data_IF_385795752708
#
_entry.id   IF_385795752708
#
_cell.length_a   1.000
_cell.length_b   1.000
_cell.length_c   1.000
_cell.angle_alpha   90.00
_cell.angle_beta   90.00
_cell.angle_gamma   90.00
#
_symmetry.space_group_name_H-M   'P 1'
#
loop_
_entity.id
_entity.type
_entity.pdbx_description
1 polymer ?
#
# COMPACT_ATOMS: atom_id res chain seq x y z
N UNK A 1 -21.76 59.80 -22.67
CA UNK A 1 -21.53 58.37 -22.18
C UNK A 1 -22.83 57.73 -21.97
N UNK A 2 -22.90 56.57 -22.15
CA UNK A 2 -22.12 55.77 -22.71
C UNK A 2 -22.58 54.52 -23.43
N UNK A 3 -22.30 54.46 -24.77
CA UNK A 3 -22.50 53.74 -25.51
C UNK A 3 -21.36 53.65 -26.73
N UNK A 4 -20.03 53.17 -26.48
CA UNK A 4 -19.26 53.17 -26.91
C UNK A 4 -18.49 52.17 -27.32
N UNK A 5 -18.37 51.21 -26.34
CA UNK A 5 -17.18 50.30 -26.14
C UNK A 5 -17.65 48.89 -26.36
N UNK A 6 -18.79 48.57 -26.55
CA UNK A 6 -19.47 46.60 -27.11
C UNK A 6 -19.32 46.50 -28.37
N UNK A 7 -18.64 47.15 -29.46
CA UNK A 7 -18.52 46.83 -30.61
C UNK A 7 -17.10 46.15 -30.58
N UNK A 8 -17.45 44.57 -30.14
CA UNK A 8 -16.23 43.61 -30.05
C UNK A 8 -17.06 42.85 -30.64
N UNK A 9 -16.96 42.56 -32.04
CA UNK A 9 -16.10 41.39 -32.43
C UNK A 9 -16.69 40.17 -32.89
N UNK A 10 -17.60 40.02 -33.93
CA UNK A 10 -17.93 38.32 -34.68
C UNK A 10 -16.70 37.98 -34.41
N UNK A 11 -16.89 37.09 -34.04
CA UNK A 11 -16.14 35.41 -34.35
C UNK A 11 -16.87 34.53 -34.40
N UNK A 12 -16.44 33.73 -35.82
CA UNK A 12 -17.18 32.85 -36.45
C UNK A 12 -17.65 31.53 -36.30
N UNK A 13 -18.67 30.69 -36.19
CA UNK A 13 -18.78 29.53 -35.51
C UNK A 13 -17.93 28.78 -35.95
N UNK A 14 -18.00 27.39 -35.44
CA UNK A 14 -16.19 26.45 -35.21
C UNK A 14 -17.76 24.91 -35.56
N UNK A 15 -17.84 24.59 -36.02
CA UNK A 15 -18.72 23.08 -35.96
C UNK A 15 -17.88 22.17 -35.28
N UNK A 16 -17.67 21.52 -34.30
CA UNK A 16 -17.56 20.02 -34.01
C UNK A 16 -18.35 19.10 -33.84
N UNK A 17 -19.10 18.11 -34.24
CA UNK A 17 -19.87 17.09 -33.62
C UNK A 17 -18.94 16.02 -33.38
N UNK A 18 -18.57 15.42 -32.25
CA UNK A 18 -19.00 14.47 -32.00
C UNK A 18 -18.77 13.74 -30.43
N UNK A 19 -20.02 13.14 -29.84
CA UNK A 19 -19.48 12.00 -28.57
C UNK A 19 -19.14 12.95 -27.47
N UNK A 20 -19.74 13.84 -26.73
CA UNK A 20 -19.96 14.18 -25.36
C UNK A 20 -21.04 12.94 -24.96
N UNK A 21 -20.37 11.77 -24.97
CA UNK A 21 -20.94 10.37 -24.53
C UNK A 21 -22.46 10.65 -23.59
N UNK A 22 -23.59 10.52 -24.01
CA UNK A 22 -24.67 10.22 -23.35
C UNK A 22 -24.57 10.12 -21.67
N UNK A 23 -24.53 11.18 -21.03
CA UNK A 23 -24.55 10.49 -19.58
C UNK A 23 -25.68 9.66 -19.04
N UNK A 24 -25.26 8.39 -19.15
CA UNK A 24 -26.41 7.45 -19.13
C UNK A 24 -26.88 8.02 -17.69
N UNK A 25 -28.03 8.55 -17.77
CA UNK A 25 -29.09 8.28 -16.69
C UNK A 25 -29.65 7.00 -16.25
N UNK A 26 -28.81 6.42 -16.03
CA UNK A 26 -28.58 5.28 -15.09
C UNK A 26 -29.86 5.59 -13.87
N UNK A 27 -31.20 5.14 -14.15
CA UNK A 27 -32.41 5.09 -12.91
C UNK A 27 -32.37 4.61 -12.62
N UNK A 28 -30.89 3.22 -11.79
CA UNK A 28 -30.62 2.30 -10.54
C UNK A 28 -30.39 3.21 -9.52
N UNK A 29 -31.89 3.67 -9.30
CA UNK A 29 -32.17 3.77 -7.49
C UNK A 29 -31.61 2.41 -6.53
N UNK A 30 -29.90 2.17 -6.59
CA UNK A 30 -29.46 0.71 -5.73
C UNK A 30 -30.49 0.76 -4.50
N UNK A 31 -31.00 -0.36 -3.89
CA UNK A 31 -31.72 -0.49 -2.78
C UNK A 31 -30.72 -0.42 -1.43
N UNK A 32 -31.08 0.64 -0.61
CA UNK A 32 -30.24 0.66 0.56
C UNK A 32 -29.48 -1.15 1.13
N UNK A 33 -29.98 -2.18 0.62
CA UNK A 33 -30.17 -3.27 0.86
C UNK A 33 -29.32 -4.00 -0.23
N UNK A 34 -29.38 -4.12 -1.60
CA UNK A 34 -28.08 -4.34 -2.40
C UNK A 34 -26.94 -3.48 -2.04
N UNK A 35 -26.65 -2.51 -1.80
CA UNK A 35 -25.18 -1.71 -1.72
C UNK A 35 -25.03 -2.87 -0.51
N UNK A 36 -25.80 -2.62 0.66
CA UNK A 36 -25.06 -3.26 2.10
C UNK A 36 -24.54 -4.73 2.00
N UNK A 37 -25.17 -5.47 0.81
CA UNK A 37 -25.38 -7.21 0.34
C UNK A 37 -23.87 -6.80 -0.48
N UNK A 38 -23.35 -6.13 -1.14
CA UNK A 38 -22.05 -5.71 -1.52
C UNK A 38 -20.79 -5.13 -1.21
N UNK A 39 -21.13 -4.74 -0.18
CA UNK A 39 -20.32 -3.93 0.47
C UNK A 39 -19.85 -5.52 1.52
N UNK A 40 -21.04 -6.13 2.13
CA UNK A 40 -20.62 -7.14 3.14
C UNK A 40 -19.51 -8.36 2.25
N UNK A 41 -19.96 -8.48 0.93
CA UNK A 41 -19.36 -9.48 0.32
C UNK A 41 -17.82 -8.85 -0.07
N UNK A 42 -18.03 -7.64 -0.11
CA UNK A 42 -16.72 -7.11 -0.15
C UNK A 42 -15.75 -7.31 1.03
N UNK A 43 -16.78 -6.55 2.14
CA UNK A 43 -15.86 -7.13 3.19
C UNK A 43 -15.32 -8.37 3.73
N UNK A 44 -16.01 -9.42 3.24
CA UNK A 44 -15.38 -10.49 3.74
C UNK A 44 -14.79 -11.50 2.82
N UNK A 45 -14.48 -10.31 1.48
CA UNK A 45 -12.95 -11.38 1.10
C UNK A 45 -11.96 -10.12 1.20
N UNK A 46 -11.86 -8.92 0.61
CA UNK A 46 -10.89 -8.35 0.50
C UNK A 46 -10.49 -7.72 2.12
N UNK A 47 -11.15 -7.36 2.72
CA UNK A 47 -10.86 -7.06 3.88
C UNK A 47 -9.86 -8.06 5.36
N UNK A 48 -10.35 -9.45 5.35
CA UNK A 48 -9.70 -9.95 5.88
C UNK A 48 -7.97 -10.36 4.97
N UNK A 49 -8.65 -10.31 3.66
CA UNK A 49 -7.00 -10.59 2.78
C UNK A 49 -6.14 -9.06 3.06
N UNK A 50 -6.61 -8.13 3.47
CA UNK A 50 -6.26 -7.25 3.68
C UNK A 50 -5.21 -6.67 4.94
N UNK A 51 -5.94 -7.21 6.02
CA UNK A 51 -5.92 -7.84 7.24
C UNK A 51 -4.35 -8.87 7.46
N UNK A 52 -4.77 -9.43 6.75
CA UNK A 52 -3.56 -10.91 6.89
C UNK A 52 -2.31 -10.71 6.35
N UNK A 53 -2.65 -9.82 4.97
CA UNK A 53 -1.23 -9.19 4.62
C UNK A 53 -0.52 -8.40 5.24
N UNK A 54 -1.11 -7.43 6.27
CA UNK A 54 -0.73 -6.42 7.00
C UNK A 54 -0.17 -6.93 8.28
N UNK A 55 -0.80 -7.58 8.54
CA UNK A 55 -0.36 -8.51 9.99
C UNK A 55 0.44 -9.16 9.33
N UNK A 56 1.17 -9.86 8.58
CA UNK A 56 2.29 -10.74 7.94
C UNK A 56 3.32 -9.85 7.52
N UNK A 57 2.74 -8.21 6.96
CA UNK A 57 3.74 -7.78 7.14
C UNK A 57 4.23 -7.34 8.33
N UNK A 58 3.25 -6.89 9.45
CA UNK A 58 4.33 -6.24 10.74
C UNK A 58 4.92 -7.45 11.23
N UNK A 59 4.51 -8.79 10.77
CA UNK A 59 5.22 -9.58 11.81
C UNK A 59 6.48 -9.74 11.24
N UNK A 60 6.81 -9.71 9.68
CA UNK A 60 8.54 -9.38 9.34
C UNK A 60 9.24 -8.39 10.04
N UNK A 61 8.49 -7.13 10.59
CA UNK A 61 9.39 -6.32 11.14
C UNK A 61 9.38 -6.59 12.23
N UNK A 62 8.92 -7.29 12.99
CA UNK A 62 9.49 -7.95 14.70
C UNK A 62 10.51 -9.16 14.06
N UNK A 63 10.03 -9.70 13.12
CA UNK A 63 11.15 -10.78 13.35
C UNK A 63 12.52 -10.72 13.38
N UNK A 64 12.74 -9.29 13.32
CA UNK A 64 13.99 -8.76 13.31
C UNK A 64 14.88 -9.05 14.92
N UNK A 65 13.78 -8.15 15.53
CA UNK A 65 13.96 -7.99 16.85
C UNK A 65 13.61 -9.22 17.65
N UNK A 66 13.09 -10.19 17.62
CA UNK A 66 12.74 -11.77 17.79
C UNK A 66 14.64 -12.48 17.56
N UNK A 67 15.36 -12.42 16.26
CA UNK A 67 16.02 -13.19 15.94
C UNK A 67 17.21 -12.68 16.84
N UNK A 68 17.31 -11.07 16.73
CA UNK A 68 18.33 -10.81 17.98
C UNK A 68 18.61 -11.04 19.26
N UNK A 69 17.38 -11.25 19.65
CA UNK A 69 17.41 -12.26 20.98
C UNK A 69 17.55 -13.76 21.11
N UNK A 70 16.88 -14.11 19.83
CA UNK A 70 17.54 -15.80 19.70
C UNK A 70 19.02 -15.92 19.10
N UNK A 71 19.94 -14.69 19.29
CA UNK A 71 21.35 -15.02 18.75
C UNK A 71 21.92 -14.75 17.67
N UNK A 72 21.29 -14.17 16.98
CA UNK A 72 21.76 -12.92 15.77
C UNK A 72 22.54 -12.20 15.86
N UNK A 73 22.86 -11.88 16.54
CA UNK A 73 24.47 -10.96 16.88
C UNK A 73 25.19 -11.87 17.32
N UNK A 74 25.13 -13.37 17.83
CA UNK A 74 26.21 -14.02 18.42
C UNK A 74 26.90 -14.91 17.22
N UNK A 75 25.88 -15.15 16.50
CA UNK A 75 25.78 -15.56 14.99
C UNK A 75 26.30 -14.99 13.52
N UNK A 76 26.33 -13.87 14.03
CA UNK A 76 26.73 -13.16 12.84
C UNK A 76 28.04 -12.26 13.04
N UNK A 77 28.38 -12.65 14.27
CA UNK A 77 29.37 -11.65 15.10
C UNK A 77 29.26 -10.06 14.81
N UNK A 78 27.97 -9.65 15.47
CA UNK A 78 27.62 -8.30 14.89
C UNK A 78 27.79 -6.89 15.86
N UNK A 79 28.24 -5.97 15.89
CA UNK A 79 28.38 -5.25 17.17
C UNK A 79 27.05 -4.55 17.09
N UNK A 80 26.56 -4.03 18.11
CA UNK A 80 26.06 -3.13 18.61
C UNK A 80 24.86 -2.18 17.37
N UNK A 81 26.52 -1.53 17.26
CA UNK A 81 25.97 -0.48 15.89
C UNK A 81 25.48 -0.60 15.09
N UNK A 82 26.47 -1.86 14.58
CA UNK A 82 25.75 -2.93 12.81
C UNK A 82 24.30 -3.23 13.12
N UNK A 83 23.98 -4.18 13.98
CA UNK A 83 22.65 -4.35 14.55
C UNK A 83 21.64 -3.29 14.52
N UNK A 84 22.05 -2.01 14.66
CA UNK A 84 21.29 -0.87 14.73
C UNK A 84 21.06 -0.35 13.33
N UNK A 85 22.08 -0.38 12.64
CA UNK A 85 22.24 0.05 11.12
C UNK A 85 21.43 -0.84 10.21
N UNK A 86 21.52 -2.36 10.80
CA UNK A 86 20.60 -3.35 10.05
C UNK A 86 19.42 -3.20 10.21
N UNK A 87 18.50 -2.49 11.51
CA UNK A 87 17.16 -2.14 11.39
C UNK A 87 17.11 -0.94 11.12
N UNK A 88 17.89 0.45 10.70
CA UNK A 88 17.79 1.55 9.99
C UNK A 88 17.46 1.33 9.00
N UNK A 89 18.59 0.45 7.72
CA UNK A 89 18.65 0.32 6.48
C UNK A 89 17.43 -0.17 5.93
N UNK A 90 16.26 -0.72 6.55
CA UNK A 90 15.56 -1.12 5.94
C UNK A 90 14.19 -0.16 5.80
N UNK A 91 14.67 0.79 6.89
CA UNK A 91 13.52 2.14 6.78
C UNK A 91 13.55 2.98 5.99
N UNK A 92 15.12 3.07 5.64
CA UNK A 92 15.98 4.01 4.64
C UNK A 92 15.12 3.49 3.02
N UNK A 93 15.28 1.86 2.41
CA UNK A 93 14.92 1.25 1.79
C UNK A 93 13.42 1.59 1.93
N UNK A 94 12.28 1.53 2.31
CA UNK A 94 10.74 1.95 2.57
C UNK A 94 10.93 3.33 1.63
N UNK A 95 11.31 4.39 2.47
CA UNK A 95 11.22 5.23 2.39
C UNK A 95 12.08 5.97 0.65
N UNK A 96 13.18 5.04 0.54
CA UNK A 96 13.23 4.92 -1.26
C UNK A 96 12.52 5.06 -2.07
N UNK A 97 11.95 3.40 -1.49
CA UNK A 97 10.20 2.82 -2.53
C UNK A 97 9.22 3.79 -2.52
N UNK A 98 8.65 4.68 -1.29
CA UNK A 98 7.31 5.45 -1.27
C UNK A 98 7.18 6.18 -2.32
N UNK A 99 8.33 7.02 -2.83
CA UNK A 99 8.27 7.57 -3.74
C UNK A 99 7.92 7.28 -5.48
N UNK A 100 8.38 6.36 -6.06
CA UNK A 100 8.38 5.18 -7.02
C UNK A 100 7.12 4.58 -7.29
N UNK A 101 6.88 3.91 -5.39
CA UNK A 101 5.60 3.13 -5.49
C UNK A 101 4.44 4.25 -6.36
N UNK A 102 4.26 5.26 -5.14
CA UNK A 102 3.00 6.38 -5.67
C UNK A 102 2.98 6.62 -7.32
N UNK A 103 4.48 6.70 -7.42
CA UNK A 103 4.46 6.98 -8.98
C UNK A 103 3.52 6.08 -9.86
N UNK A 104 4.33 4.70 -9.86
CA UNK A 104 3.77 3.80 -10.48
C UNK A 104 2.29 3.11 -10.13
N UNK A 105 1.95 3.48 -9.02
CA UNK A 105 0.36 2.67 -8.83
C UNK A 105 -0.45 4.34 -9.53
N UNK A 106 0.04 5.45 -10.15
CA UNK A 106 -1.10 5.94 -10.84
C UNK A 106 -0.37 5.83 -12.16
N UNK A 107 -0.09 5.03 -12.70
CA UNK A 107 0.33 4.18 -14.35
C UNK A 107 -0.44 3.12 -14.38
N UNK A 108 -0.20 1.97 -13.25
CA UNK A 108 0.18 0.54 -13.39
C UNK A 108 -1.49 0.54 -12.77
N UNK A 109 -2.27 -1.48 -13.22
CA UNK A 109 -3.09 -1.77 -12.72
C UNK A 109 -2.96 -2.08 -11.31
N UNK A 110 -3.35 -1.47 -10.52
CA UNK A 110 -3.23 -1.98 -9.10
C UNK A 110 -2.93 -3.09 -8.32
N UNK A 111 -3.99 -3.87 -8.74
CA UNK A 111 -4.03 -5.50 -8.35
C UNK A 111 -2.79 -6.23 -9.16
N UNK A 112 -2.27 -5.84 -10.27
CA UNK A 112 -1.68 -6.68 -10.66
C UNK A 112 -0.31 -6.27 -10.28
N UNK A 113 0.13 -4.86 -9.59
CA UNK A 113 1.10 -4.22 -8.95
C UNK A 113 1.40 -5.12 -7.20
N UNK A 114 0.22 -4.94 -6.96
CA UNK A 114 0.01 -5.60 -5.07
C UNK A 114 0.84 -7.09 -5.31
N UNK A 115 0.10 -7.83 -6.38
CA UNK A 115 0.16 -9.05 -6.10
C UNK A 115 1.68 -9.52 -6.83
N UNK A 116 2.31 -8.58 -6.97
CA UNK A 116 4.15 -8.93 -8.17
C UNK A 116 4.50 -8.32 -6.49
N UNK A 117 4.07 -7.54 -6.07
CA UNK A 117 4.98 -6.90 -4.76
C UNK A 117 5.12 -7.98 -3.64
N UNK A 118 3.89 -7.95 -3.30
CA UNK A 118 4.08 -9.62 -2.58
C UNK A 118 4.60 -11.06 -2.52
N UNK A 119 4.73 -11.24 -3.86
CA UNK A 119 5.58 -12.20 -4.27
C UNK A 119 6.65 -11.73 -4.44
N UNK A 120 7.14 -10.85 -4.29
CA UNK A 120 9.02 -10.37 -4.85
C UNK A 120 8.88 -10.04 -2.50
N UNK A 121 8.52 -9.56 -1.82
CA UNK A 121 8.11 -9.46 -0.72
C UNK A 121 8.71 -11.14 -0.27
N UNK A 122 7.81 -12.19 -0.52
CA UNK A 122 7.53 -13.49 -0.30
C UNK A 122 8.89 -13.90 -0.50
N UNK A 123 10.00 -13.61 -1.41
CA UNK A 123 11.09 -14.38 -1.86
C UNK A 123 12.02 -13.82 -1.19
N UNK A 124 12.34 -12.35 -1.28
CA UNK A 124 13.04 -11.97 -0.27
C UNK A 124 13.19 -12.08 0.99
N UNK A 125 12.35 -12.23 1.88
CA UNK A 125 11.81 -12.87 2.78
C UNK A 125 12.62 -14.30 3.12
N UNK A 126 12.10 -15.02 2.55
CA UNK A 126 13.33 -16.39 2.57
C UNK A 126 14.33 -16.24 2.25
N UNK A 127 14.83 -15.24 0.95
CA UNK A 127 16.30 -14.98 1.44
C UNK A 127 17.01 -14.38 2.34
N UNK A 128 16.46 -13.91 3.43
CA UNK A 128 16.82 -13.17 4.78
C UNK A 128 17.65 -14.50 5.52
N UNK A 129 17.13 -15.58 5.26
CA UNK A 129 18.01 -16.64 6.06
C UNK A 129 19.39 -17.37 5.77
N UNK A 130 19.68 -16.66 4.05
CA UNK A 130 21.06 -17.12 3.17
C UNK A 130 22.09 -16.40 3.93
N UNK A 131 22.40 -14.91 3.82
CA UNK A 131 23.41 -14.52 4.36
C UNK A 131 23.78 -14.77 5.72
N UNK A 132 25.67 -15.06 5.62
CA UNK A 132 26.46 -15.28 6.80
C UNK A 132 27.35 -13.81 7.13
N UNK A 133 26.89 -13.00 6.57
CA UNK A 133 27.96 -12.12 6.89
C UNK A 133 26.77 -10.46 6.61
N UNK A 134 27.37 -9.55 7.62
CA UNK A 134 26.40 -8.41 7.41
C UNK A 134 26.27 -7.91 6.76
N UNK A 135 27.44 -7.87 5.67
CA UNK A 135 27.18 -6.54 4.10
C UNK A 135 26.04 -7.39 3.76
N UNK A 136 25.77 -8.63 3.56
CA UNK A 136 25.06 -9.68 2.98
C UNK A 136 23.42 -9.42 3.39
N UNK A 137 23.31 -9.25 5.02
CA UNK A 137 22.11 -9.01 5.87
C UNK A 137 21.57 -8.08 5.69
N UNK A 138 22.09 -6.57 5.36
CA UNK A 138 22.13 -5.49 5.54
C UNK A 138 21.48 -4.81 4.12
N UNK A 139 22.08 -5.84 2.51
CA UNK A 139 21.60 -5.85 1.31
C UNK A 139 20.41 -6.09 1.33
N UNK A 140 19.77 -7.52 1.94
CA UNK A 140 18.97 -7.82 1.71
C UNK A 140 17.79 -7.56 2.66
N UNK A 141 17.73 -6.80 3.39
CA UNK A 141 17.07 -5.52 4.31
C UNK A 141 16.78 -4.39 3.48
N UNK A 142 17.62 -4.25 2.63
CA UNK A 142 17.12 -3.11 2.45
C UNK A 142 16.53 -3.40 1.17
N UNK A 143 16.44 -4.86 0.18
CA UNK A 143 15.50 -4.87 -0.54
C UNK A 143 14.45 -5.66 -0.16
N UNK A 144 14.37 -5.92 0.66
CA UNK A 144 13.23 -6.46 1.87
C UNK A 144 12.01 -4.80 2.55
N UNK A 145 12.62 -4.12 2.34
CA UNK A 145 12.03 -2.35 2.94
C UNK A 145 11.83 -2.13 1.66
N UNK A 146 12.29 -1.94 0.52
CA UNK A 146 11.97 -1.59 -0.75
C UNK A 146 10.86 -1.93 -1.27
N UNK A 147 10.56 -3.48 -1.29
CA UNK A 147 9.52 -4.13 -1.44
C UNK A 147 8.60 -3.95 -0.90
N UNK A 148 8.43 -3.89 0.53
CA UNK A 148 7.36 -3.61 1.51
C UNK A 148 7.03 -2.45 1.31
N UNK A 149 7.96 -1.10 1.27
CA UNK A 149 7.44 0.23 1.11
C UNK A 149 6.12 0.39 0.06
N UNK A 150 6.24 -0.55 -0.84
CA UNK A 150 4.82 -0.08 -1.90
C UNK A 150 3.70 -0.83 -1.34
N UNK A 151 3.45 -1.73 -0.14
CA UNK A 151 2.63 -2.28 0.49
C UNK A 151 1.59 -1.35 1.55
N UNK A 152 2.30 0.07 1.80
CA UNK A 152 1.28 1.43 2.41
C UNK A 152 0.15 1.91 1.31
N UNK A 153 1.10 2.43 0.37
CA UNK A 153 0.12 3.17 -0.55
C UNK A 153 -0.81 2.40 -1.48
N UNK A 154 -0.14 1.10 -1.85
CA UNK A 154 -1.35 0.06 -2.00
C UNK A 154 -2.57 0.06 -1.50
N UNK A 155 -2.40 -0.47 -0.32
CA UNK A 155 -3.61 -0.52 0.32
C UNK A 155 -4.71 0.77 0.57
N UNK A 156 -4.12 1.78 0.98
CA UNK A 156 -4.84 3.27 0.97
C UNK A 156 -5.29 2.89 -0.17
N UNK A 157 -4.91 3.18 -1.54
CA UNK A 157 -5.69 2.85 -2.98
C UNK A 157 -6.68 2.20 -3.12
N UNK A 158 -6.18 0.75 -2.78
CA UNK A 158 -7.27 -0.34 -2.72
C UNK A 158 -8.65 -0.07 -1.96
N UNK A 159 -8.06 0.64 -0.38
CA UNK A 159 -9.17 1.26 -0.27
C UNK A 159 -10.31 2.25 -0.73
N UNK A 160 -9.52 3.09 -0.94
CA UNK A 160 -10.22 4.38 -1.70
C UNK A 160 -10.82 4.26 -2.93
N UNK A 161 -10.65 2.97 -3.77
CA UNK A 161 -11.71 2.39 -5.07
C UNK A 161 -12.95 1.41 -4.54
N UNK A 162 -12.42 0.82 -3.45
CA UNK A 162 -13.59 -0.20 -3.04
C UNK A 162 -14.34 0.40 -2.34
N UNK A 163 -14.04 1.65 -1.09
CA UNK A 163 -15.40 1.93 -0.53
C UNK A 163 -15.50 3.40 -0.49
N UNK A 164 -16.84 4.07 0.37
CA UNK A 164 -17.28 5.10 0.02
C UNK A 164 -16.25 5.88 1.30
N UNK A 165 -16.08 7.31 0.55
CA UNK A 165 -15.06 8.23 1.95
C UNK A 165 -15.89 7.98 3.22
N UNK A 166 -17.17 7.99 3.42
CA UNK A 166 -17.62 8.22 5.00
C UNK A 166 -17.05 6.23 5.27
N UNK A 167 -17.04 5.47 5.02
CA UNK A 167 -16.44 4.31 5.20
C UNK A 167 -15.13 3.95 5.41
N UNK A 168 -13.91 4.80 4.65
CA UNK A 168 -12.66 4.74 4.56
C UNK A 168 -12.21 4.81 5.60
N UNK A 169 -12.62 5.41 6.61
CA UNK A 169 -11.63 5.93 8.20
C UNK A 169 -12.07 4.74 9.35
N UNK A 170 -13.39 4.18 9.01
CA UNK A 170 -13.33 2.67 9.68
C UNK A 170 -12.70 1.73 9.30
N UNK A 171 -12.62 1.33 8.32
CA UNK A 171 -11.89 0.24 7.28
C UNK A 171 -10.48 0.17 7.48
N UNK A 172 -9.59 1.35 7.58
CA UNK A 172 -8.52 1.83 7.95
C UNK A 172 -8.52 1.61 9.09
N UNK A 173 -9.26 1.91 9.84
CA UNK A 173 -8.58 1.75 11.12
C UNK A 173 -8.59 0.09 11.84
N UNK A 174 -9.62 -0.63 11.18
CA UNK A 174 -9.45 -2.18 11.21
C UNK A 174 -8.71 -2.89 10.73
N UNK A 175 -7.94 -2.60 9.23
CA UNK A 175 -6.42 -3.03 9.23
C UNK A 175 -5.72 -3.13 9.67
N UNK A 176 -5.53 -1.16 10.34
CA UNK A 176 -4.34 -0.64 11.30
C UNK A 176 -4.35 -0.97 12.59
N UNK A 177 -5.42 -1.77 12.93
CA UNK A 177 -5.66 -2.51 14.35
C UNK A 177 -5.13 -4.35 14.09
N UNK A 178 -4.92 -4.55 13.05
CA UNK A 178 -4.00 -5.80 12.55
C UNK A 178 -2.43 -5.22 13.40
N UNK A 179 -1.74 -4.40 13.54
CA UNK A 179 -0.35 -4.14 13.87
C UNK A 179 -0.29 -4.50 15.24
N UNK A 180 -1.08 -4.17 16.38
CA UNK A 180 -1.87 -4.51 17.68
C UNK A 180 -2.08 -5.90 17.46
N UNK A 181 -2.49 -6.74 16.90
CA UNK A 181 -2.84 -8.15 17.36
C UNK A 181 -1.73 -8.85 16.80
N UNK A 182 -1.10 -8.39 15.67
CA UNK A 182 0.68 -8.82 15.15
C UNK A 182 1.84 -8.39 16.59
N UNK A 183 1.55 -7.23 17.04
CA UNK A 183 2.48 -7.48 18.39
C UNK A 183 1.88 -8.36 19.50
N UNK A 184 0.78 -8.46 19.61
CA UNK A 184 0.66 -9.73 20.59
C UNK A 184 1.27 -10.94 19.99
N UNK A 185 0.90 -11.59 18.99
CA UNK A 185 0.83 -12.54 18.80
C UNK A 185 2.93 -12.93 18.13
N UNK A 186 3.46 -11.90 17.95
CA UNK A 186 4.49 -11.87 17.81
C UNK A 186 5.42 -12.18 19.02
N UNK A 187 4.79 -11.34 20.04
CA UNK A 187 5.84 -11.44 21.49
C UNK A 187 5.80 -12.88 22.06
N UNK A 188 4.34 -13.93 21.70
CA UNK A 188 4.12 -15.05 21.97
C UNK A 188 5.17 -15.94 21.48
N UNK A 189 5.77 -16.11 20.11
CA UNK A 189 6.88 -16.53 19.35
C UNK A 189 8.05 -16.44 19.67
#
# INVERSE_FOLDING_TARGET
>A
MDNAFEKKMSAPKLDEPEARGEILDMDDSYTPEEEKAVLRKIDMVILPFMCFVFFLQYLDKQSLSYAAVFGLIDDLNLTSSQYSWCSSIFYVGQLVAEYPCIYLMSRLHLTKFVGVTVIVWGTICMCLAAPHNFAGFAAVRFLLGFSEGAVSPAFVTITSIWYRKSEHTLRTALWVTMNGVAQVVGCLL
#
